data_IF_742359131758
#
_entry.id   IF_742359131758
#
_cell.length_a   1.000
_cell.length_b   1.000
_cell.length_c   1.000
_cell.angle_alpha   90.00
_cell.angle_beta   90.00
_cell.angle_gamma   90.00
#
_symmetry.space_group_name_H-M   'P 1'
#
loop_
_entity.id
_entity.type
_entity.pdbx_description
1 polymer ?
#
# COMPACT_ATOMS: atom_id res chain seq x y z
N UNK A 1 -4.54 -0.39 4.31
CA UNK A 1 -3.46 -0.71 3.73
C UNK A 1 -3.68 -2.00 3.13
N UNK A 2 -3.58 -2.41 1.55
CA UNK A 2 -3.49 -2.96 1.07
C UNK A 2 -2.26 -4.03 0.49
N UNK A 3 -2.04 -4.99 0.90
CA UNK A 3 -1.02 -5.98 0.69
C UNK A 3 -1.22 -6.81 -0.27
N UNK A 4 -0.18 -6.97 -1.36
CA UNK A 4 0.15 -7.72 -2.58
C UNK A 4 1.13 -8.90 -2.49
N UNK A 5 0.88 -9.61 -3.07
CA UNK A 5 2.02 -10.87 -2.99
C UNK A 5 1.68 -11.74 -4.51
N UNK A 6 2.93 -11.38 -5.23
CA UNK A 6 3.21 -11.85 -6.45
C UNK A 6 4.55 -12.81 -6.61
N UNK A 7 3.94 -14.05 -6.90
CA UNK A 7 4.85 -15.12 -7.00
C UNK A 7 6.35 -14.82 -7.44
N UNK A 8 6.61 -14.28 -8.34
CA UNK A 8 7.67 -13.98 -9.16
C UNK A 8 8.08 -12.51 -9.61
N UNK A 9 9.24 -12.15 -8.96
CA UNK A 9 9.83 -10.69 -9.22
C UNK A 9 11.47 -10.99 -9.78
N UNK A 10 11.63 -11.04 -11.17
CA UNK A 10 12.63 -10.85 -11.87
C UNK A 10 14.07 -11.24 -11.12
N UNK A 11 14.01 -12.71 -10.02
CA UNK A 11 14.91 -13.35 -9.16
C UNK A 11 15.22 -12.59 -8.11
N UNK A 12 14.00 -11.28 -7.57
CA UNK A 12 14.52 -11.20 -5.71
C UNK A 12 12.67 -10.79 -5.97
N UNK A 13 11.94 -11.60 -5.02
CA UNK A 13 11.13 -11.85 -4.86
C UNK A 13 10.34 -10.45 -4.14
N UNK A 14 9.80 -9.54 -4.78
CA UNK A 14 9.25 -8.24 -4.23
C UNK A 14 7.57 -8.34 -3.53
N UNK A 15 7.55 -7.26 -2.37
CA UNK A 15 6.20 -7.41 -1.72
C UNK A 15 5.84 -5.78 -2.07
N UNK A 16 5.00 -5.31 -2.70
CA UNK A 16 4.31 -4.29 -2.95
C UNK A 16 3.36 -3.62 -2.28
N UNK A 17 3.09 -2.52 -1.75
CA UNK A 17 2.03 -2.18 -0.53
C UNK A 17 1.08 -0.56 -1.60
N UNK A 18 0.03 -0.80 -0.90
CA UNK A 18 -0.64 0.66 -1.11
C UNK A 18 -1.60 0.87 -0.07
N UNK A 19 -1.14 2.22 0.70
CA UNK A 19 -1.86 2.76 1.75
C UNK A 19 -2.73 3.64 1.34
N UNK A 20 -4.49 3.97 1.90
CA UNK A 20 -4.82 4.39 1.72
C UNK A 20 -5.30 5.28 2.94
N UNK A 21 -5.01 6.58 2.72
CA UNK A 21 -5.55 7.56 4.00
C UNK A 21 -6.49 7.93 3.91
N UNK A 22 -7.86 7.63 4.50
CA UNK A 22 -9.25 8.80 5.11
C UNK A 22 -9.11 9.02 6.68
N UNK A 23 -9.69 10.20 6.70
CA UNK A 23 -9.62 10.77 7.49
C UNK A 23 -11.73 11.86 7.76
N UNK A 24 -12.11 11.20 9.11
CA UNK A 24 -13.46 11.87 8.92
C UNK A 24 -14.41 11.36 7.37
N UNK A 25 -13.88 10.45 6.59
CA UNK A 25 -14.66 9.82 5.63
C UNK A 25 -14.18 10.56 4.36
N UNK A 26 -13.01 11.37 4.60
CA UNK A 26 -12.45 11.86 3.09
C UNK A 26 -11.11 11.28 3.01
N UNK A 27 -10.95 10.90 2.11
CA UNK A 27 -9.40 10.44 1.07
C UNK A 27 -8.93 11.95 1.57
N UNK A 28 -7.73 11.57 1.97
CA UNK A 28 -6.59 12.70 2.58
C UNK A 28 -5.76 12.07 1.13
N UNK A 29 -4.93 10.99 1.15
CA UNK A 29 -3.87 10.98 0.36
C UNK A 29 -4.01 9.52 -0.48
N UNK A 30 -2.92 8.83 -1.09
CA UNK A 30 -2.82 7.50 -1.06
C UNK A 30 -1.19 7.62 -1.75
N UNK A 31 -0.98 6.23 -0.89
CA UNK A 31 0.63 6.25 -0.93
C UNK A 31 0.97 4.32 -1.30
N UNK A 32 1.54 4.50 -2.73
CA UNK A 32 1.90 2.96 -3.48
C UNK A 32 3.25 3.10 -2.68
N UNK A 33 3.80 1.71 -2.90
CA UNK A 33 5.11 1.38 -2.54
C UNK A 33 6.26 1.39 -4.22
N UNK A 34 7.70 1.77 -4.28
CA UNK A 34 8.12 2.07 -5.58
C UNK A 34 9.24 1.97 -4.39
N UNK A 35 10.05 0.63 -4.68
CA UNK A 35 11.29 0.19 -4.47
C UNK A 35 12.37 0.99 -2.71
N UNK A 36 10.90 0.34 -2.00
CA UNK A 36 11.23 0.66 -0.54
C UNK A 36 11.03 2.03 -0.30
N UNK A 37 10.50 2.72 -1.23
CA UNK A 37 9.95 3.75 -0.89
C UNK A 37 8.70 3.97 -1.15
N UNK A 38 8.06 5.02 -0.96
CA UNK A 38 6.76 5.67 -1.35
C UNK A 38 6.34 6.07 -2.35
N UNK A 39 5.68 6.22 -3.33
CA UNK A 39 5.03 7.36 -4.12
C UNK A 39 3.57 7.52 -4.09
N UNK A 40 3.57 9.05 -2.98
CA UNK A 40 2.22 9.71 -2.11
C UNK A 40 1.88 10.30 -3.12
N UNK A 41 0.77 10.44 -2.68
CA UNK A 41 -0.25 11.37 -3.97
C UNK A 41 -1.18 11.91 -3.35
N UNK A 42 -2.06 12.92 -3.54
CA UNK A 42 -2.98 14.11 -3.01
C UNK A 42 -3.99 14.03 -3.57
N UNK A 43 -5.05 13.82 -3.88
CA UNK A 43 -6.34 13.52 -4.73
C UNK A 43 -6.69 15.18 -4.71
N UNK A 44 -6.41 16.36 -5.99
CA UNK A 44 -6.08 17.14 -6.53
C UNK A 44 -5.31 18.52 -6.65
N UNK A 45 -3.79 17.76 -5.91
CA UNK A 45 -3.03 18.99 -6.04
C UNK A 45 -1.60 17.88 -7.35
N UNK A 46 -1.53 16.61 -7.34
CA UNK A 46 -0.62 15.96 -8.05
C UNK A 46 -1.48 15.51 -9.27
N UNK A 47 -0.90 15.08 -10.29
CA UNK A 47 -1.32 14.36 -11.59
C UNK A 47 -2.23 13.18 -11.46
N UNK A 48 -3.62 14.34 -11.81
CA UNK A 48 -4.57 13.59 -11.02
C UNK A 48 -4.89 12.33 -10.87
N UNK A 49 -4.74 11.81 -9.80
CA UNK A 49 -4.95 9.85 -9.12
C UNK A 49 -6.59 9.82 -9.60
N UNK A 50 -6.73 8.78 -11.24
CA UNK A 50 -7.22 8.39 -11.22
C UNK A 50 -8.13 7.25 -10.58
N UNK A 51 -9.90 7.65 -10.62
CA UNK A 51 -9.91 7.23 -9.77
C UNK A 51 -11.09 5.51 -10.34
N UNK A 52 -11.19 4.89 -10.07
CA UNK A 52 -12.74 3.95 -10.31
C UNK A 52 -13.46 4.58 -9.56
N UNK A 53 -14.95 4.96 -9.84
CA UNK A 53 -15.67 5.62 -9.42
C UNK A 53 -15.23 6.76 -8.52
N UNK A 54 -15.91 7.04 -7.28
CA UNK A 54 -14.81 8.31 -6.52
C UNK A 54 -14.38 7.57 -5.39
N UNK A 55 -13.93 6.39 -5.15
CA UNK A 55 -13.05 5.82 -4.00
C UNK A 55 -11.68 4.43 -3.98
N UNK A 56 -11.74 4.47 -5.45
CA UNK A 56 -10.96 3.33 -5.60
C UNK A 56 -9.85 3.82 -6.64
N UNK A 57 -8.60 4.50 -6.27
CA UNK A 57 -7.67 4.57 -6.57
C UNK A 57 -7.10 3.62 -7.65
N UNK A 58 -7.00 4.07 -9.38
CA UNK A 58 -6.16 3.29 -9.82
C UNK A 58 -4.86 3.11 -10.17
N UNK A 59 -4.43 2.12 -9.59
CA UNK A 59 -2.92 1.76 -9.25
C UNK A 59 -2.40 0.59 -10.29
N UNK A 60 -1.64 0.44 -10.78
CA UNK A 60 -1.11 -0.79 -11.90
C UNK A 60 0.18 -1.47 -10.93
N UNK A 61 0.76 -2.54 -10.86
CA UNK A 61 1.58 -3.07 -10.98
C UNK A 61 2.54 -2.95 -12.25
N UNK A 62 4.22 -2.80 -12.51
CA UNK A 62 4.25 -2.85 -13.82
C UNK A 62 5.72 -3.32 -13.44
N UNK A 63 5.97 -3.36 -14.41
CA UNK A 63 8.19 -3.70 -14.68
C UNK A 63 8.27 -2.45 -14.80
N UNK A 64 9.41 -2.04 -13.83
CA UNK A 64 9.71 -0.71 -13.52
C UNK A 64 11.15 -0.61 -14.70
N UNK A 65 11.52 -0.25 -15.63
CA UNK A 65 12.63 -0.43 -16.59
C UNK A 65 12.96 -1.56 -16.73
N UNK A 66 14.40 -1.54 -16.76
CA UNK A 66 14.92 -3.03 -16.64
C UNK A 66 14.88 -3.84 -15.36
N UNK A 67 14.48 -3.22 -14.48
CA UNK A 67 14.57 -3.31 -12.98
C UNK A 67 13.86 -4.61 -12.65
N UNK A 68 12.77 -4.54 -11.26
CA UNK A 68 12.21 -5.17 -10.32
C UNK A 68 11.11 -4.63 -10.90
N UNK A 69 9.86 -4.89 -10.73
CA UNK A 69 8.53 -4.46 -10.29
C UNK A 69 8.15 -3.22 -9.37
N UNK A 70 7.02 -2.30 -9.49
CA UNK A 70 6.90 -1.61 -8.57
C UNK A 70 5.07 -1.40 -8.93
N UNK A 71 5.14 -0.57 -7.77
CA UNK A 71 3.21 -0.03 -8.19
C UNK A 71 3.59 1.84 -8.73
N UNK A 72 2.69 2.43 -9.60
CA UNK A 72 2.37 3.06 -10.04
C UNK A 72 1.00 3.68 -10.14
N UNK A 73 0.87 4.82 -10.15
CA UNK A 73 -0.40 5.61 -10.85
C UNK A 73 -0.62 5.43 -11.91
N UNK A 74 -1.73 4.71 -12.51
CA UNK A 74 -2.61 4.75 -14.02
C UNK A 74 -2.76 6.19 -14.72
N UNK A 75 -1.83 6.23 -16.00
CA UNK A 75 -2.01 6.69 -16.66
C UNK A 75 -2.96 6.89 -17.92
N UNK A 76 -2.95 7.73 -19.02
CA UNK A 76 -4.06 7.68 -19.94
C UNK A 76 -3.87 6.46 -20.81
N UNK A 77 -3.27 5.74 -20.56
CA UNK A 77 -3.22 4.47 -21.69
C UNK A 77 -3.31 3.19 -21.14
N UNK A 78 -3.77 3.48 -19.89
CA UNK A 78 -4.25 1.97 -18.86
C UNK A 78 -5.67 1.61 -18.59
N UNK A 79 -6.18 2.45 -20.19
CA UNK A 79 -7.61 1.96 -20.42
C UNK A 79 -8.14 1.76 -21.57
N UNK A 80 -8.34 0.15 -21.74
CA UNK A 80 -8.27 -0.67 -20.54
C UNK A 80 -6.99 -1.03 -19.83
N UNK A 81 -7.06 -1.85 -18.85
CA UNK A 81 -5.51 -2.30 -17.82
C UNK A 81 -5.46 -3.49 -18.93
N UNK A 82 -3.73 -3.59 -18.71
CA UNK A 82 -2.77 -4.68 -19.42
C UNK A 82 -2.94 -5.79 -18.24
N UNK A 83 -4.01 -6.43 -18.33
CA UNK A 83 -4.47 -7.70 -17.47
C UNK A 83 -5.26 -8.57 -18.19
N UNK A 84 -5.42 -9.71 -18.30
CA UNK A 84 -5.83 -10.47 -19.05
C UNK A 84 -7.76 -10.88 -18.84
N UNK A 85 -8.00 -10.06 -17.99
CA UNK A 85 -9.54 -9.41 -17.87
C UNK A 85 -9.97 -8.05 -18.70
N UNK A 86 -9.08 -7.16 -19.15
CA UNK A 86 -8.90 -6.30 -19.27
C UNK A 86 -9.79 -5.14 -18.51
N UNK A 87 -9.83 -5.19 -17.27
CA UNK A 87 -10.75 -4.52 -15.80
C UNK A 87 -10.08 -4.36 -14.44
N UNK A 88 -10.52 -3.43 -14.02
CA UNK A 88 -9.71 -2.79 -12.68
C UNK A 88 -10.02 -4.16 -11.83
N UNK A 89 -8.99 -4.45 -10.90
CA UNK A 89 -9.48 -5.24 -9.92
C UNK A 89 -9.50 -4.48 -8.61
N UNK A 90 -10.89 -4.83 -8.07
CA UNK A 90 -10.59 -4.24 -6.18
C UNK A 90 -11.42 -5.06 -5.21
N UNK A 91 -12.17 -5.98 -5.55
CA UNK A 91 -13.58 -6.84 -5.36
C UNK A 91 -13.05 -7.99 -4.91
N UNK A 92 -14.16 -8.55 -4.92
CA UNK A 92 -13.66 -10.61 -4.55
C UNK A 92 -12.74 -11.11 -5.82
N UNK A 93 -12.68 -10.85 -6.87
CA UNK A 93 -11.92 -10.67 -8.29
C UNK A 93 -10.17 -10.87 -7.81
N UNK A 94 -9.66 -9.74 -7.12
CA UNK A 94 -8.76 -9.60 -6.34
C UNK A 94 -8.28 -10.44 -4.87
N UNK A 95 -9.42 -11.24 -4.18
CA UNK A 95 -8.90 -12.09 -2.89
C UNK A 95 -8.93 -11.20 -1.60
N UNK A 96 -9.56 -10.04 -2.07
CA UNK A 96 -9.40 -8.99 -0.47
C UNK A 96 -9.80 -10.14 0.53
N UNK A 97 -8.82 -10.33 1.49
CA UNK A 97 -9.01 -11.11 2.79
C UNK A 97 -8.49 -9.63 3.62
N UNK A 98 -9.63 -9.42 4.90
CA UNK A 98 -9.39 -8.85 5.62
C UNK A 98 -8.82 -9.41 6.59
N UNK A 99 -7.65 -9.05 7.40
CA UNK A 99 -6.09 -9.62 8.53
C UNK A 99 -7.33 -10.07 9.63
N UNK A 100 -7.92 -8.97 10.43
CA UNK A 100 -8.61 -9.72 11.31
C UNK A 100 -9.65 -10.55 11.57
N UNK A 101 -10.47 -10.99 9.97
CA UNK A 101 -11.32 -11.40 9.74
C UNK A 101 -11.06 -12.82 9.11
N UNK A 102 -9.74 -13.24 8.74
CA UNK A 102 -9.29 -14.35 8.69
C UNK A 102 -9.00 -15.40 9.31
N UNK A 103 -10.00 -16.77 9.37
CA UNK A 103 -10.41 -17.37 9.99
C UNK A 103 -9.15 -18.20 10.25
N UNK A 104 -9.33 -19.34 11.66
CA UNK A 104 -8.22 -20.15 11.46
C UNK A 104 -6.67 -19.75 11.84
N UNK A 105 -5.69 -20.55 11.05
CA UNK A 105 -4.39 -20.43 11.76
C UNK A 105 -4.12 -19.77 10.32
N UNK A 106 -4.36 -19.38 9.50
CA UNK A 106 -3.87 -18.68 8.16
C UNK A 106 -3.20 -17.02 8.34
N UNK A 107 -4.00 -16.94 9.29
CA UNK A 107 -3.19 -15.39 9.85
C UNK A 107 -1.89 -16.06 10.33
N UNK A 108 -1.91 -16.94 11.29
CA UNK A 108 -0.45 -17.12 11.93
C UNK A 108 0.60 -17.89 11.24
N UNK A 109 0.20 -19.16 10.31
CA UNK A 109 0.74 -19.29 9.04
C UNK A 109 1.57 -18.70 8.01
N UNK A 110 1.08 -17.13 7.51
CA UNK A 110 1.20 -16.74 6.56
C UNK A 110 2.36 -15.15 7.62
N UNK A 111 2.11 -15.61 8.97
CA UNK A 111 3.10 -14.54 9.57
C UNK A 111 4.36 -14.93 9.98
N UNK A 112 4.10 -16.59 9.99
CA UNK A 112 5.52 -17.29 10.54
C UNK A 112 6.36 -17.74 8.68
N UNK A 113 5.67 -17.73 7.84
CA UNK A 113 6.31 -18.30 6.73
C UNK A 113 7.42 -17.80 6.86
N UNK A 114 8.61 -18.53 6.15
CA UNK A 114 10.16 -17.36 5.60
C UNK A 114 9.60 -17.28 4.38
N UNK A 115 9.74 -15.90 3.84
CA UNK A 115 9.09 -15.26 2.69
C UNK A 115 10.57 -15.09 1.70
N UNK A 116 12.10 -15.40 2.19
CA UNK A 116 12.99 -15.47 1.53
C UNK A 116 13.16 -13.73 1.92
N UNK A 117 13.64 -13.08 0.84
CA UNK A 117 13.69 -11.56 0.13
C UNK A 117 12.53 -10.55 0.86
N UNK A 118 11.18 -11.50 0.02
CA UNK A 118 9.96 -10.51 0.52
C UNK A 118 9.90 -10.22 2.21
N UNK A 119 8.71 -9.63 2.29
CA UNK A 119 8.13 -9.22 3.60
C UNK A 119 7.00 -8.95 3.55
N UNK A 120 5.76 -9.47 4.26
CA UNK A 120 4.44 -9.37 4.53
C UNK A 120 4.84 -8.17 5.68
N UNK A 121 3.43 -7.04 4.64
CA UNK A 121 3.44 -5.94 5.79
C UNK A 121 2.58 -5.91 7.08
N UNK A 122 1.45 -7.06 6.43
CA UNK A 122 0.38 -7.62 7.72
C UNK A 122 0.67 -9.03 8.34
N UNK A 123 1.73 -8.90 8.89
CA UNK A 123 2.58 -9.92 9.92
C UNK A 123 2.58 -9.80 10.78
N UNK A 124 2.12 -10.82 12.40
CA UNK A 124 2.60 -10.80 13.68
C UNK A 124 3.75 -11.98 13.65
N UNK A 125 5.01 -11.56 14.03
CA UNK A 125 5.81 -12.19 14.03
C UNK A 125 6.21 -11.71 15.93
N UNK A 126 5.70 -12.97 16.52
CA UNK A 126 6.51 -12.98 18.03
C UNK A 126 6.15 -11.98 18.95
N UNK A 127 5.27 -11.08 18.61
CA UNK A 127 4.45 -10.58 20.15
C UNK A 127 3.91 -9.02 20.08
N UNK A 128 4.87 -8.80 18.80
CA UNK A 128 4.71 -6.74 18.79
C UNK A 128 4.21 -6.21 16.95
N UNK A 129 3.13 -5.97 16.79
CA UNK A 129 2.63 -5.66 15.50
C UNK A 129 3.83 -4.34 14.88
N UNK A 130 4.80 -4.56 14.73
CA UNK A 130 6.08 -3.63 14.35
C UNK A 130 6.22 -3.62 12.56
N UNK A 131 5.67 -4.83 12.38
CA UNK A 131 6.18 -4.81 10.40
C UNK A 131 4.42 -3.85 10.08
N UNK A 132 3.23 -4.15 10.44
CA UNK A 132 2.41 -3.29 10.21
C UNK A 132 2.65 -1.55 10.35
N UNK A 133 2.57 -1.63 11.46
CA UNK A 133 3.33 -0.14 12.08
C UNK A 133 4.33 0.69 11.59
N UNK A 134 5.42 -0.06 11.19
CA UNK A 134 6.45 0.09 10.05
C UNK A 134 6.17 1.28 8.93
N UNK A 135 5.10 -0.07 7.95
CA UNK A 135 5.16 0.04 6.88
C UNK A 135 4.17 1.09 7.01
N UNK A 136 3.20 1.56 8.01
CA UNK A 136 2.29 2.04 8.06
C UNK A 136 2.81 3.82 8.16
N UNK A 137 3.46 3.68 9.11
CA UNK A 137 4.37 4.97 9.83
C UNK A 137 5.01 5.49 8.62
N UNK A 138 6.00 4.64 7.69
CA UNK A 138 6.82 5.20 6.62
C UNK A 138 6.02 5.63 5.10
N UNK A 139 4.83 5.07 5.29
CA UNK A 139 3.96 5.01 4.05
C UNK A 139 3.37 6.86 3.94
N UNK A 140 3.50 7.52 5.14
CA UNK A 140 3.33 8.68 5.60
C UNK A 140 3.90 9.78 4.94
N UNK A 141 5.59 9.65 5.33
CA UNK A 141 6.69 10.17 5.19
C UNK A 141 8.08 10.16 4.07
N UNK A 142 8.09 8.58 3.87
CA UNK A 142 9.68 8.01 3.49
C UNK A 142 8.74 7.96 1.68
N UNK A 143 8.95 9.38 1.47
CA UNK A 143 8.61 9.38 -0.15
C UNK A 143 9.76 8.94 -1.09
N UNK A 144 9.37 8.66 -2.55
CA UNK A 144 10.50 9.02 -3.81
C UNK A 144 11.08 10.65 -4.07
N UNK A 145 9.89 11.28 -3.64
CA UNK A 145 10.21 12.23 -4.00
C UNK A 145 9.94 13.64 -2.96
N UNK A 146 10.46 15.08 -2.23
CA UNK A 146 10.22 15.12 -1.25
C UNK A 146 9.13 15.95 -1.80
N UNK A 147 9.28 16.54 -2.57
CA UNK A 147 7.94 17.32 -3.08
C UNK A 147 6.31 16.94 -2.95
N UNK A 148 5.97 16.01 -3.15
CA UNK A 148 5.12 14.61 -2.82
C UNK A 148 5.11 14.05 -1.08
N UNK A 149 5.83 14.53 -0.27
CA UNK A 149 5.98 13.80 0.85
C UNK A 149 4.58 14.82 1.30
N UNK A 150 3.84 14.33 2.59
CA UNK A 150 2.40 14.99 3.45
C UNK A 150 3.28 15.89 4.09
N UNK A 151 4.32 15.96 4.90
CA UNK A 151 4.58 17.24 5.71
C UNK A 151 4.15 16.74 7.08
N UNK A 152 3.46 18.21 7.27
CA UNK A 152 2.20 18.42 8.46
C UNK A 152 0.98 17.53 8.30
N UNK A 153 0.83 16.53 7.24
CA UNK A 153 -0.50 16.20 7.40
C UNK A 153 -0.24 14.54 7.77
N UNK A 154 0.97 14.01 7.96
CA UNK A 154 1.33 12.68 8.66
C UNK A 154 1.27 12.93 10.25
N UNK A 155 1.51 14.00 10.86
CA UNK A 155 1.12 14.30 12.44
C UNK A 155 -0.11 14.21 13.02
N UNK A 156 -0.94 14.63 11.85
CA UNK A 156 -2.53 14.39 11.97
C UNK A 156 -3.13 12.89 11.79
N UNK A 157 -2.35 12.07 11.75
CA UNK A 157 -1.79 10.62 11.59
C UNK A 157 -1.22 9.80 11.98
N UNK A 158 -0.95 10.49 13.27
CA UNK A 158 0.47 9.84 14.52
C UNK A 158 -0.28 9.03 15.26
N UNK A 159 -0.33 8.06 15.05
CA UNK A 159 -0.32 6.34 16.02
C UNK A 159 0.12 6.66 17.42
N UNK A 160 1.29 8.07 17.83
CA UNK A 160 2.30 7.75 18.36
C UNK A 160 1.96 9.42 18.89
N UNK A 161 1.08 10.47 18.72
CA UNK A 161 0.91 11.52 19.02
C UNK A 161 0.28 10.99 20.47
N UNK A 162 0.21 12.26 21.24
CA UNK A 162 0.36 12.74 22.58
C UNK A 162 -1.21 13.46 22.16
N UNK A 163 -2.47 12.79 22.24
CA UNK A 163 -3.98 13.90 22.86
C UNK A 163 -3.96 14.09 23.75
N UNK A 164 -4.22 15.26 24.76
CA UNK A 164 -5.03 15.45 25.73
C UNK A 164 -4.39 14.17 26.81
N UNK A 165 -3.60 13.74 27.04
CA UNK A 165 -2.86 12.74 28.26
C UNK A 165 -3.27 11.30 28.17
N UNK A 166 -3.44 11.19 26.53
CA UNK A 166 -3.42 9.59 26.40
C UNK A 166 -2.69 9.57 24.97
N UNK A 167 -1.96 8.26 25.05
CA UNK A 167 -1.23 7.70 23.77
C UNK A 167 -2.84 7.38 22.96
N UNK A 168 -2.90 7.46 21.28
CA UNK A 168 -3.55 7.17 20.46
C UNK A 168 -3.53 5.80 19.45
#
# INVERSE_FOLDING_TARGET
MYDYYFEFDFGIGGREHIAVWIQNGQLKFVSASEHGKWNIRFPGKNSKIRFEGSTHAKIVYHKDGAGTHAFRYANNGDEPPENHWQSWRWRIGAGLLKLDSIAGNLRTTLSQKDWGKAEVAVRDKGGKAWNFGWYLDRSRYHCVTELECPGNLATAFDSWAWVEGQWV
#
